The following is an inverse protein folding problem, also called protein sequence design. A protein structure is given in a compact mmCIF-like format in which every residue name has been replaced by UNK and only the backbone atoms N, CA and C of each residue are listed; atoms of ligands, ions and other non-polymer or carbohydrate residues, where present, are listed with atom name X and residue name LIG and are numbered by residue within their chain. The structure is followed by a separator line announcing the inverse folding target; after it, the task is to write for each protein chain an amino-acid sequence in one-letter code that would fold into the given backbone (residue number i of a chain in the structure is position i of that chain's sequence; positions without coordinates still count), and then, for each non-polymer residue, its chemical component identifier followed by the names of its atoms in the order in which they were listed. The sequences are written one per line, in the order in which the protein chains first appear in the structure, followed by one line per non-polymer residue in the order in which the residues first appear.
data_IF_281455613698
#
_entry.id   IF_281455613698
#
_cell.length_a   1.000
_cell.length_b   1.000
_cell.length_c   1.000
_cell.angle_alpha   90.00
_cell.angle_beta   90.00
_cell.angle_gamma   90.00
#
_symmetry.space_group_name_H-M   'P 1'
#
loop_
_entity.id
_entity.type
_entity.pdbx_description
1 polymer ?
#
# COMPACT_ATOMS: atom_id res chain seq x y z
N UNK A 1 9.53 1.89 -20.21
CA UNK A 1 8.71 2.48 -18.98
C UNK A 1 7.22 2.91 -19.21
N UNK A 2 6.33 2.44 -18.94
CA UNK A 2 4.91 2.87 -18.53
C UNK A 2 4.56 4.32 -18.54
N UNK A 3 3.30 4.69 -19.53
CA UNK A 3 2.76 5.97 -19.54
C UNK A 3 1.76 6.21 -18.95
N UNK A 4 1.33 6.58 -17.95
CA UNK A 4 0.43 6.37 -17.34
C UNK A 4 -0.32 8.04 -18.31
N UNK A 5 -1.19 8.19 -18.97
CA UNK A 5 -2.29 9.02 -19.44
C UNK A 5 -3.52 8.80 -19.07
N UNK A 6 -3.90 10.35 -18.56
CA UNK A 6 -5.68 10.28 -18.04
C UNK A 6 -6.62 9.51 -18.91
N UNK A 7 -7.40 8.90 -18.48
CA UNK A 7 -8.58 8.19 -19.46
C UNK A 7 -9.88 9.13 -18.72
N UNK A 8 -10.57 9.17 -19.95
CA UNK A 8 -12.28 9.63 -19.15
C UNK A 8 -13.63 7.85 -19.65
N UNK A 9 -12.69 7.33 -20.69
CA UNK A 9 -13.22 6.52 -20.16
C UNK A 9 -13.44 5.15 -19.27
N UNK A 10 -14.28 4.54 -18.71
CA UNK A 10 -14.41 3.94 -17.57
C UNK A 10 -14.81 2.45 -17.78
N UNK A 11 -14.19 2.12 -18.79
CA UNK A 11 -15.09 0.40 -19.33
C UNK A 11 -14.91 -0.47 -18.00
N UNK A 12 -14.40 -0.37 -17.07
CA UNK A 12 -14.34 -0.95 -15.98
C UNK A 12 -15.77 -0.86 -14.95
N UNK A 13 -16.62 0.19 -15.41
CA UNK A 13 -18.14 0.09 -15.08
C UNK A 13 -18.98 -0.80 -15.77
N UNK A 14 -18.78 -1.25 -16.59
CA UNK A 14 -19.72 -2.31 -17.21
C UNK A 14 -18.97 -4.22 -16.87
N UNK A 15 -19.00 -4.47 -15.81
CA UNK A 15 -17.88 -5.65 -15.69
C UNK A 15 -18.28 -6.61 -16.08
N UNK A 16 -19.34 -6.71 -17.05
CA UNK A 16 -20.06 -7.62 -18.30
C UNK A 16 -18.99 -7.58 -19.29
N UNK A 17 -18.40 -6.47 -19.13
CA UNK A 17 -17.79 -6.46 -20.82
C UNK A 17 -16.21 -6.30 -20.64
N UNK A 18 -16.36 -5.97 -19.47
CA UNK A 18 -14.85 -5.46 -18.48
C UNK A 18 -14.48 -6.46 -18.78
N UNK A 19 -14.33 -7.73 -17.77
CA UNK A 19 -13.71 -8.69 -17.39
C UNK A 19 -13.76 -10.01 -18.52
N UNK A 20 -14.27 -10.01 -19.46
CA UNK A 20 -14.65 -11.04 -20.75
C UNK A 20 -13.39 -10.11 -21.59
N UNK A 21 -13.15 -8.92 -21.92
CA UNK A 21 -11.97 -8.03 -22.67
C UNK A 21 -10.28 -8.78 -22.01
N UNK A 22 -10.53 -8.46 -20.49
CA UNK A 22 -8.84 -8.80 -20.33
C UNK A 22 -8.78 -10.30 -20.36
N UNK A 23 -9.49 -10.84 -20.41
CA UNK A 23 -9.60 -12.53 -20.43
C UNK A 23 -9.00 -13.09 -21.54
N UNK A 24 -9.76 -12.38 -22.63
CA UNK A 24 -9.66 -12.64 -24.19
C UNK A 24 -7.93 -12.16 -24.64
N UNK A 25 -7.97 -10.71 -24.08
CA UNK A 25 -5.89 -9.85 -24.39
C UNK A 25 -5.36 -11.02 -23.92
N UNK A 26 -5.57 -11.82 -22.67
CA UNK A 26 -4.48 -12.67 -21.92
C UNK A 26 -4.79 -14.24 -22.19
N UNK A 27 -5.62 -14.01 -23.61
CA UNK A 27 -5.56 -15.54 -23.82
C UNK A 27 -4.06 -16.51 -24.59
N UNK A 28 -4.00 -17.39 -24.08
CA UNK A 28 -2.66 -17.71 -24.57
C UNK A 28 -1.48 -18.15 -23.55
N UNK A 29 -1.65 -17.04 -22.86
CA UNK A 29 -0.83 -17.39 -21.53
C UNK A 29 -1.51 -18.14 -20.14
N UNK A 30 -0.25 -18.84 -19.57
CA UNK A 30 -0.64 -20.21 -18.87
C UNK A 30 -0.62 -19.89 -17.25
N UNK A 31 -1.75 -20.03 -16.23
CA UNK A 31 -1.29 -19.42 -15.35
C UNK A 31 -0.53 -20.47 -14.06
N UNK A 32 -0.30 -19.61 -12.92
CA UNK A 32 -0.98 -18.61 -12.45
C UNK A 32 -0.17 -17.22 -13.28
N UNK A 33 -0.65 -15.41 -13.53
CA UNK A 33 -0.36 -14.77 -13.64
C UNK A 33 -0.85 -13.45 -13.62
N UNK A 34 -0.53 -12.40 -12.80
CA UNK A 34 -1.07 -11.12 -13.17
C UNK A 34 -1.12 -10.65 -13.95
N UNK A 35 -2.44 -9.74 -13.85
CA UNK A 35 -3.06 -8.80 -15.09
C UNK A 35 -3.52 -7.21 -14.30
N UNK A 36 -2.68 -6.16 -15.11
CA UNK A 36 -2.97 -5.24 -14.65
C UNK A 36 -3.28 -4.33 -16.04
N UNK A 37 -4.27 -3.67 -16.07
CA UNK A 37 -4.87 -2.77 -16.80
C UNK A 37 -4.23 -1.28 -17.13
N UNK A 38 -3.31 -1.18 -18.06
CA UNK A 38 -2.83 0.26 -17.97
C UNK A 38 -4.08 1.40 -18.18
N UNK A 39 -4.95 1.55 -18.27
CA UNK A 39 -6.30 2.41 -18.25
C UNK A 39 -6.57 2.64 -16.91
N UNK A 40 -6.81 1.97 -16.07
CA UNK A 40 -7.67 1.73 -15.13
C UNK A 40 -5.91 1.88 -13.97
N UNK A 41 -5.12 1.81 -14.10
CA UNK A 41 -4.06 1.85 -13.08
C UNK A 41 -3.71 2.97 -13.81
N UNK A 42 -3.48 4.02 -14.53
CA UNK A 42 -3.48 5.26 -15.33
C UNK A 42 -4.71 6.34 -14.51
N UNK A 43 -6.03 6.02 -14.78
CA UNK A 43 -7.33 6.44 -13.99
C UNK A 43 -7.18 6.53 -12.63
N UNK A 44 -6.74 4.92 -11.78
CA UNK A 44 -6.57 5.46 -10.30
C UNK A 44 -4.96 6.18 -9.87
N UNK A 45 -4.13 6.39 -10.42
CA UNK A 45 -3.46 7.16 -10.10
C UNK A 45 -3.38 8.75 -10.47
N UNK A 46 -4.11 9.26 -11.56
CA UNK A 46 -5.13 10.87 -11.68
C UNK A 46 -6.19 11.07 -10.57
N UNK A 47 -6.97 9.89 -10.09
CA UNK A 47 -8.05 10.45 -9.29
C UNK A 47 -6.86 10.58 -7.61
N UNK A 48 -6.27 9.79 -7.51
CA UNK A 48 -5.34 9.92 -6.09
C UNK A 48 -4.75 11.26 -6.01
N UNK A 49 -4.03 11.93 -7.51
CA UNK A 49 -3.92 13.43 -7.38
C UNK A 49 -4.53 14.75 -7.40
N UNK A 50 -5.73 13.93 -7.73
CA UNK A 50 -7.14 14.93 -7.95
C UNK A 50 -7.87 15.34 -6.74
N UNK A 51 -7.64 14.05 -5.45
CA UNK A 51 -8.07 13.87 -4.36
C UNK A 51 -7.28 14.22 -3.41
N UNK A 52 -5.69 14.56 -3.65
CA UNK A 52 -4.66 15.12 -2.90
C UNK A 52 -4.52 16.69 -3.20
N UNK A 53 -5.24 17.03 -4.23
CA UNK A 53 -5.82 18.59 -4.58
C UNK A 53 -4.44 19.59 -4.34
N UNK A 54 -2.91 18.43 -4.79
CA UNK A 54 -1.80 19.74 -5.14
C UNK A 54 -0.80 18.97 -3.76
N UNK A 55 -1.67 18.50 -2.97
CA UNK A 55 -0.49 18.16 -1.27
C UNK A 55 0.48 16.94 -2.52
N UNK A 56 1.83 16.78 -2.75
CA UNK A 56 2.22 15.48 -3.14
C UNK A 56 1.56 14.36 -2.44
N UNK A 57 2.48 13.52 -3.38
CA UNK A 57 2.08 12.41 -2.90
C UNK A 57 3.33 10.91 -3.26
N UNK A 58 3.21 10.54 -1.90
CA UNK A 58 4.45 9.31 -1.65
C UNK A 58 4.37 8.34 -1.91
N UNK A 59 4.90 7.19 -2.88
CA UNK A 59 4.30 6.22 -3.54
C UNK A 59 4.73 5.12 -1.93
N UNK A 60 3.41 4.63 -1.62
CA UNK A 60 3.99 3.65 -0.76
C UNK A 60 4.25 2.08 -1.45
N UNK A 61 5.13 1.81 -1.75
CA UNK A 61 5.28 0.40 -2.26
C UNK A 61 5.12 -0.82 -1.70
N UNK A 62 5.00 -0.89 -0.45
CA UNK A 62 4.78 -2.27 -0.11
C UNK A 62 2.88 -2.66 -0.69
N UNK A 63 2.28 -1.33 -1.15
CA UNK A 63 1.00 -1.34 -1.81
C UNK A 63 1.44 -2.07 -3.37
N UNK A 64 2.02 -2.21 -3.72
CA UNK A 64 2.69 -2.13 -5.36
C UNK A 64 3.71 -3.49 -5.53
N UNK A 65 4.51 -3.37 -5.18
CA UNK A 65 5.76 -4.15 -5.16
C UNK A 65 5.97 -4.66 -6.79
N UNK A 66 6.03 -3.36 -7.35
CA UNK A 66 6.92 -3.98 -8.83
C UNK A 66 7.10 -2.75 -9.43
N UNK A 67 8.39 -2.40 -9.66
CA UNK A 67 9.16 -1.27 -9.78
C UNK A 67 8.89 -0.37 -11.17
N UNK A 68 8.66 -1.23 -12.24
CA UNK A 68 8.19 -0.56 -13.25
C UNK A 68 6.44 0.43 -12.64
N UNK A 69 6.00 -0.08 -12.05
CA UNK A 69 4.71 0.57 -11.68
C UNK A 69 4.86 2.32 -10.86
N UNK A 70 5.71 1.60 -10.35
CA UNK A 70 6.13 2.75 -9.14
C UNK A 70 7.53 3.90 -9.92
N UNK A 71 8.24 3.26 -10.84
CA UNK A 71 8.49 4.03 -11.90
C UNK A 71 7.27 4.79 -12.93
N UNK A 72 6.25 4.27 -13.39
CA UNK A 72 5.12 5.18 -14.03
C UNK A 72 4.84 5.88 -12.87
N UNK A 73 4.24 5.70 -12.33
CA UNK A 73 3.94 6.76 -11.54
C UNK A 73 4.43 8.00 -10.53
N UNK A 74 5.73 7.82 -9.87
CA UNK A 74 6.94 8.88 -10.39
C UNK A 74 6.75 9.61 -11.41
N UNK A 75 7.10 9.34 -12.38
CA UNK A 75 7.40 10.01 -13.32
C UNK A 75 5.94 11.19 -13.68
N UNK A 76 4.57 11.20 -12.72
CA UNK A 76 3.69 11.92 -13.05
C UNK A 76 4.12 13.11 -12.31
N UNK A 77 3.70 14.57 -12.53
CA UNK A 77 3.67 15.39 -11.08
C UNK A 77 2.41 15.24 -10.54
N UNK A 78 3.42 15.78 -9.38
CA UNK A 78 2.49 15.60 -7.90
C UNK A 78 2.99 14.22 -7.51
N UNK A 79 3.31 12.87 -7.84
CA UNK A 79 3.79 12.35 -6.98
C UNK A 79 5.62 12.54 -6.79
N UNK A 80 5.97 11.97 -5.53
CA UNK A 80 7.54 11.93 -5.53
C UNK A 80 7.76 11.10 -4.50
N UNK A 81 9.04 10.79 -4.13
CA UNK A 81 9.50 10.16 -3.38
C UNK A 81 9.09 8.80 -3.23
N UNK A 82 9.32 7.53 -2.34
CA UNK A 82 8.83 6.40 -1.72
C UNK A 82 9.07 6.26 -0.35
N UNK A 83 7.85 5.73 0.11
CA UNK A 83 7.42 4.63 1.34
C UNK A 83 7.43 3.49 1.90
N UNK A 84 8.79 3.19 1.66
CA UNK A 84 9.52 1.56 1.83
C UNK A 84 8.40 0.80 3.07
N UNK A 85 8.96 -0.01 3.15
CA UNK A 85 8.17 -0.96 4.15
C UNK A 85 9.40 -2.16 5.38
N UNK A 86 10.62 -2.27 4.45
CA UNK A 86 11.86 -2.21 5.33
C UNK A 86 12.52 -1.85 4.73
N UNK A 87 14.08 -1.46 5.91
CA UNK A 87 15.24 -1.11 5.37
C UNK A 87 16.28 -1.90 4.04
N UNK A 88 16.20 -3.50 4.07
CA UNK A 88 16.70 -3.85 2.90
C UNK A 88 15.60 -3.41 1.40
N UNK A 89 14.74 -3.33 1.13
CA UNK A 89 13.93 -2.74 0.48
C UNK A 89 14.23 -1.63 0.07
N UNK A 90 13.59 -0.77 0.85
CA UNK A 90 15.22 0.90 0.60
C UNK A 90 16.30 1.24 0.39
N UNK A 91 16.74 0.34 0.72
CA UNK A 91 18.55 0.45 0.16
C UNK A 91 18.44 -0.07 -1.16
N UNK A 92 17.57 -0.96 -1.50
CA UNK A 92 17.54 -1.97 -2.79
C UNK A 92 16.85 -0.60 -3.97
N UNK A 93 15.68 0.09 -3.43
CA UNK A 93 15.24 1.14 -4.50
C UNK A 93 15.81 2.45 -4.15
N UNK A 94 17.19 3.08 -3.52
CA UNK A 94 17.70 3.79 -2.99
C UNK A 94 18.54 3.82 -4.32
N UNK A 95 19.34 2.02 -5.09
CA UNK A 95 20.03 2.22 -6.07
C UNK A 95 19.36 3.43 -7.21
N UNK A 96 18.32 3.29 -7.01
CA UNK A 96 18.00 3.97 -8.37
C UNK A 96 17.22 5.52 -7.86
N UNK A 97 16.80 5.62 -6.92
CA UNK A 97 15.50 6.88 -6.36
C UNK A 97 16.29 7.47 -5.63
N UNK A 98 16.20 8.56 -5.28
CA UNK A 98 16.66 9.84 -4.19
C UNK A 98 16.06 10.06 -3.05
N UNK A 99 15.02 9.65 -2.83
CA UNK A 99 14.18 9.76 -1.63
C UNK A 99 13.14 8.71 -1.00
N UNK A 100 13.68 7.78 -0.19
CA UNK A 100 12.66 6.55 0.31
C UNK A 100 13.15 7.18 1.37
N UNK A 101 11.95 7.07 2.20
CA UNK A 101 11.47 6.87 3.50
C UNK A 101 11.05 5.16 4.39
N UNK A 102 11.40 5.36 5.02
CA UNK A 102 11.50 3.73 5.66
C UNK A 102 9.92 4.19 6.67
N UNK A 103 8.76 3.29 6.36
CA UNK A 103 7.40 3.57 6.93
C UNK A 103 7.03 2.76 7.91
N UNK A 104 8.61 2.00 8.92
CA UNK A 104 8.77 1.28 9.98
C UNK A 104 9.97 1.37 10.58
N UNK A 105 10.50 1.60 11.85
CA UNK A 105 11.37 1.12 12.83
C UNK A 105 11.89 0.01 12.53
N UNK A 106 13.65 0.15 12.05
CA UNK A 106 14.36 -1.25 11.39
C UNK A 106 15.04 -1.79 13.02
N UNK A 107 15.62 -3.01 12.95
CA UNK A 107 16.33 -3.85 13.88
C UNK A 107 17.68 -4.53 12.75
N UNK A 108 17.34 -4.40 11.60
CA UNK A 108 18.07 -5.29 10.20
C UNK A 108 19.57 -4.65 10.49
N UNK A 109 20.69 -4.84 11.70
CA UNK A 109 21.55 -4.85 11.51
C UNK A 109 22.38 -4.51 10.21
N UNK A 110 22.82 -6.02 9.26
CA UNK A 110 23.03 -5.67 8.18
C UNK A 110 22.88 -4.64 7.36
N UNK A 111 21.78 -4.45 7.10
CA UNK A 111 20.93 -2.81 6.31
C UNK A 111 21.45 -1.87 7.05
N UNK A 112 21.46 -1.85 8.38
CA UNK A 112 22.25 -0.66 8.86
C UNK A 112 23.26 -0.10 8.99
N UNK A 113 24.48 -1.45 8.71
CA UNK A 113 25.56 -1.34 8.48
C UNK A 113 25.99 -1.11 7.15
N UNK A 114 25.45 -1.13 5.77
CA UNK A 114 25.03 -0.96 4.98
C UNK A 114 24.89 0.41 4.37
N UNK A 115 23.65 0.91 4.70
CA UNK A 115 23.63 2.18 5.07
C UNK A 115 24.71 3.22 5.65
N UNK A 116 24.97 2.95 6.53
CA UNK A 116 26.08 3.58 7.37
C UNK A 116 27.26 3.44 6.63
N UNK A 117 27.68 2.94 6.04
CA UNK A 117 28.78 2.77 4.99
C UNK A 117 29.26 3.05 3.65
N UNK A 118 27.97 3.90 3.62
CA UNK A 118 27.25 4.23 2.14
C UNK A 118 26.96 5.86 2.53
N UNK A 119 27.36 7.26 1.90
CA UNK A 119 26.95 8.30 1.91
C UNK A 119 26.01 8.78 1.28
N UNK A 120 26.03 8.63 -0.29
CA UNK A 120 24.54 8.11 -1.08
C UNK A 120 23.62 7.22 -0.71
N UNK A 121 23.20 6.33 -0.37
CA UNK A 121 22.22 5.57 0.56
C UNK A 121 21.95 6.42 1.88
N UNK A 122 23.25 6.83 2.58
CA UNK A 122 22.50 8.05 3.99
C UNK A 122 21.76 8.95 3.07
N UNK A 123 22.40 9.90 2.03
CA UNK A 123 22.05 10.71 1.98
C UNK A 123 20.35 10.73 0.88
N UNK A 124 19.80 9.12 0.52
CA UNK A 124 18.70 8.93 -0.31
C UNK A 124 17.38 8.35 0.96
N UNK A 125 18.00 7.68 2.24
CA UNK A 125 16.81 6.81 2.59
C UNK A 125 17.06 7.09 4.38
N UNK A 126 16.14 7.82 4.75
CA UNK A 126 14.92 8.15 5.76
C UNK A 126 14.60 7.41 6.44
N UNK A 127 15.20 7.01 7.84
CA UNK A 127 14.56 6.09 8.73
C UNK A 127 13.68 6.42 9.66
N UNK A 128 12.58 5.53 9.83
CA UNK A 128 11.57 6.18 10.76
C UNK A 128 11.81 5.41 12.11
N UNK A 129 11.95 6.44 13.24
CA UNK A 129 12.32 6.30 14.78
C UNK A 129 11.55 6.59 15.33
N UNK A 130 10.78 6.11 16.77
CA UNK A 130 9.78 6.78 17.63
C UNK A 130 10.28 6.38 19.26
N UNK A 131 11.61 5.98 19.64
CA UNK A 131 12.10 5.53 20.86
C UNK A 131 13.65 6.14 20.38
N UNK A 132 14.23 6.28 21.83
CA UNK A 132 15.73 6.62 21.76
C UNK A 132 16.64 5.24 21.56
N UNK A 133 15.92 3.78 22.07
CA UNK A 133 16.44 2.51 21.87
C UNK A 133 16.77 2.44 19.74
N UNK A 134 16.05 3.05 19.47
CA UNK A 134 16.51 2.91 17.85
C UNK A 134 17.99 3.25 17.86
N UNK A 135 18.21 4.93 18.40
CA UNK A 135 19.48 4.84 17.86
C UNK A 135 20.48 4.45 18.88
N UNK A 136 20.56 3.77 19.93
CA UNK A 136 21.34 3.04 20.72
C UNK A 136 21.47 1.93 19.88
N UNK A 137 20.18 1.24 19.31
CA UNK A 137 20.78 -0.13 18.41
C UNK A 137 21.83 0.57 17.48
N UNK A 138 21.42 1.45 16.29
CA UNK A 138 21.95 1.81 15.35
C UNK A 138 23.69 2.52 15.63
N UNK A 139 24.03 3.37 16.59
CA UNK A 139 25.13 3.40 17.09
C UNK A 139 26.00 2.13 17.88
N UNK A 140 24.97 1.08 18.29
CA UNK A 140 25.86 -0.37 18.43
C UNK A 140 25.99 -1.22 17.50
N UNK A 141 25.85 -0.42 16.46
CA UNK A 141 26.06 -1.57 15.11
C UNK A 141 27.14 -0.94 14.20
N UNK A 142 27.00 0.65 13.80
CA UNK A 142 28.31 1.56 13.41
C UNK A 142 28.18 2.99 14.74
N UNK A 143 29.67 3.04 15.27
CA UNK A 143 29.82 3.98 16.19
C UNK A 143 29.31 5.59 15.02
N UNK A 144 28.92 6.82 15.80
CA UNK A 144 28.46 8.04 15.31
C UNK A 144 30.16 8.55 14.36
N UNK A 145 31.30 8.25 15.04
CA UNK A 145 32.08 8.78 14.13
C UNK A 145 32.85 8.23 12.87
N UNK A 146 32.27 7.03 13.07
CA UNK A 146 32.68 5.81 11.75
C UNK A 146 31.24 5.71 10.81
N UNK A 147 30.53 7.03 10.40
CA UNK A 147 29.76 6.65 9.66
C UNK A 147 28.65 7.76 8.71
N UNK A 148 28.37 7.70 7.78
CA UNK A 148 27.48 9.00 7.30
C UNK A 148 26.04 9.02 8.32
N UNK A 149 25.98 10.32 8.34
CA UNK A 149 25.00 11.06 8.93
C UNK A 149 23.83 10.47 8.46
N UNK A 150 23.03 10.14 9.42
CA UNK A 150 21.49 9.42 9.04
C UNK A 150 20.54 9.82 9.32
N UNK A 151 19.66 10.00 8.19
CA UNK A 151 18.76 10.81 8.23
C UNK A 151 17.21 9.92 9.10
N UNK A 152 16.39 10.71 10.19
CA UNK A 152 15.40 10.17 10.62
C UNK A 152 14.09 10.63 10.35
N UNK A 153 13.13 10.03 10.32
CA UNK A 153 12.09 10.46 10.54
C UNK A 153 11.33 10.14 11.87
N UNK A 154 10.55 10.85 12.67
CA UNK A 154 10.18 10.63 13.72
C UNK A 154 8.67 9.87 13.42
N UNK A 155 8.50 9.08 14.29
CA UNK A 155 6.42 8.74 14.31
C UNK A 155 5.55 8.76 14.91
N UNK A 156 4.48 9.59 14.93
CA UNK A 156 3.64 10.21 16.02
C UNK A 156 2.81 9.20 15.43
N UNK A 157 2.20 8.80 17.01
CA UNK A 157 0.74 7.57 17.33
C UNK A 157 -0.24 8.37 16.62
N UNK A 158 -0.67 8.46 15.71
CA UNK A 158 -1.90 8.75 14.75
C UNK A 158 -3.31 8.37 15.36
N UNK A 159 -3.12 7.43 16.67
CA UNK A 159 -4.70 7.01 17.00
C UNK A 159 -5.56 7.80 17.72
N UNK A 160 -6.77 7.38 18.31
CA UNK A 160 -7.75 8.39 18.52
C UNK A 160 -8.27 7.87 19.63
N UNK A 161 -7.77 8.35 20.86
CA UNK A 161 -8.56 8.12 22.35
C UNK A 161 -9.47 8.46 22.65
N UNK A 162 -10.65 8.13 22.52
CA UNK A 162 -12.14 8.45 22.68
C UNK A 162 -12.57 8.45 23.78
N UNK A 163 -13.43 9.23 24.72
CA UNK A 163 -13.76 9.49 25.75
C UNK A 163 -14.68 8.38 26.46
N UNK A 164 -14.99 7.41 25.68
CA UNK A 164 -16.10 6.51 25.78
C UNK A 164 -15.26 5.09 25.32
N UNK A 165 -15.42 5.20 23.72
CA UNK A 165 -14.50 3.87 23.21
C UNK A 165 -13.21 3.64 23.33
N UNK A 166 -12.09 4.26 23.97
CA UNK A 166 -11.09 4.40 24.21
C UNK A 166 -10.21 4.53 22.97
N UNK A 167 -9.18 3.46 22.86
CA UNK A 167 -8.38 4.34 21.86
C UNK A 167 -8.33 3.04 20.84
N UNK A 168 -8.91 3.63 19.91
CA UNK A 168 -9.43 3.49 18.36
C UNK A 168 -8.40 3.83 17.10
N UNK A 169 -7.92 3.06 16.33
CA UNK A 169 -6.41 3.14 15.76
C UNK A 169 -5.32 1.65 16.24
N UNK A 170 -4.08 2.09 15.34
CA UNK A 170 -3.09 1.48 15.39
C UNK A 170 -2.46 1.45 16.53
N UNK A 171 -1.81 0.69 17.24
CA UNK A 171 -0.99 0.74 18.25
C UNK A 171 0.37 0.02 17.68
N UNK A 172 1.47 1.58 17.30
CA UNK A 172 2.71 1.26 16.46
C UNK A 172 3.90 2.16 17.76
N UNK A 173 3.66 3.50 17.56
CA UNK A 173 4.57 4.85 18.45
C UNK A 173 4.02 4.56 19.70
N UNK A 174 4.56 5.30 20.58
CA UNK A 174 4.94 5.64 21.89
C UNK A 174 4.72 6.71 21.90
N UNK A 175 4.59 7.45 21.12
CA UNK A 175 4.57 8.80 20.98
C UNK A 175 3.44 9.56 20.73
N UNK A 176 2.84 9.70 21.67
CA UNK A 176 1.25 10.28 20.66
C UNK A 176 1.02 11.68 21.30
N UNK A 177 1.89 12.51 22.50
CA UNK A 177 1.43 13.52 22.48
C UNK A 177 2.57 14.85 21.78
N UNK A 178 2.04 16.22 21.76
CA UNK A 178 3.16 17.20 21.49
C UNK A 178 4.01 17.19 22.48
N UNK A 179 4.31 17.11 23.74
CA UNK A 179 5.18 17.19 24.29
C UNK A 179 6.02 15.99 24.30
N UNK A 180 5.95 14.88 24.47
CA UNK A 180 6.32 13.39 24.06
C UNK A 180 6.94 13.43 23.09
N UNK A 181 6.28 14.30 21.63
CA UNK A 181 6.98 14.04 20.24
C UNK A 181 8.68 15.69 20.03
N UNK A 182 8.07 16.54 20.68
CA UNK A 182 9.62 17.46 21.49
C UNK A 182 10.36 17.16 21.67
N UNK A 183 10.22 15.99 22.93
CA UNK A 183 11.05 15.86 23.80
C UNK A 183 12.02 14.66 23.20
N UNK A 184 11.10 13.91 22.57
CA UNK A 184 12.03 12.79 21.37
C UNK A 184 13.43 13.46 20.54
N UNK A 185 12.34 14.57 20.11
CA UNK A 185 13.62 15.49 18.75
C UNK A 185 14.66 16.09 19.62
N UNK A 186 14.70 16.94 20.72
CA UNK A 186 15.22 17.58 21.31
C UNK A 186 16.66 16.30 22.23
N UNK A 187 16.13 15.07 22.47
CA UNK A 187 17.11 14.33 22.32
C UNK A 187 17.91 13.53 20.88
N UNK A 188 17.26 13.65 20.11
CA UNK A 188 17.43 13.10 18.44
C UNK A 188 18.89 14.01 17.96
N UNK A 189 18.32 15.35 18.19
CA UNK A 189 19.12 16.42 17.33
C UNK A 189 20.52 16.72 18.42
N UNK A 190 20.56 16.59 19.71
CA UNK A 190 21.54 16.31 20.57
C UNK A 190 22.29 15.40 20.00
N UNK A 191 22.39 13.78 19.49
CA UNK A 191 22.84 13.33 19.68
C UNK A 191 23.43 13.27 17.99
N UNK A 192 24.79 12.87 17.73
CA UNK A 192 26.09 13.10 16.72
C UNK A 192 25.65 11.89 16.10
N UNK A 193 25.97 12.38 14.53
CA UNK A 193 25.65 11.51 13.96
C UNK A 193 24.10 10.66 13.12
N UNK A 194 22.94 11.99 13.50
CA UNK A 194 21.81 11.83 12.70
C UNK A 194 20.95 13.33 12.97
N UNK A 195 20.58 13.08 11.67
CA UNK A 195 19.69 14.69 11.28
C UNK A 195 18.39 14.14 11.56
N UNK A 196 17.72 15.09 12.18
CA UNK A 196 15.59 14.60 12.27
C UNK A 196 15.20 15.72 11.14
N UNK A 197 14.71 15.01 10.13
CA UNK A 197 14.41 15.77 8.45
C UNK A 197 12.52 15.31 8.20
N UNK A 198 12.16 14.25 9.12
CA UNK A 198 10.68 14.71 8.63
C UNK A 198 9.91 13.84 10.15
N UNK A 199 8.71 14.25 9.71
CA UNK A 199 7.38 13.18 11.08
C UNK A 199 6.19 12.56 10.02
N UNK A 200 6.18 11.59 10.47
CA UNK A 200 5.03 10.81 9.82
C UNK A 200 4.06 10.52 11.10
N UNK A 201 2.74 10.38 10.51
CA UNK A 201 2.09 9.70 11.67
C UNK A 201 0.78 9.01 10.55
N UNK A 202 0.38 7.82 10.86
CA UNK A 202 -0.72 6.87 9.77
C UNK A 202 -1.95 6.66 10.84
N UNK A 203 -3.11 7.57 10.44
CA UNK A 203 -4.23 7.55 10.71
C UNK A 203 -5.02 6.29 10.31
N UNK A 204 -4.77 4.99 10.86
CA UNK A 204 -5.67 3.75 10.20
C UNK A 204 -7.00 3.50 10.90
N UNK A 205 -7.43 4.17 11.70
CA UNK A 205 -9.16 4.76 11.72
C UNK A 205 -9.16 5.21 11.03
N UNK A 206 -9.23 6.25 9.99
CA UNK A 206 -9.54 7.31 8.86
C UNK A 206 -9.12 6.87 7.84
N UNK A 207 -8.00 6.45 7.45
CA UNK A 207 -7.43 5.52 6.16
C UNK A 207 -8.10 4.36 5.95
N UNK A 208 -8.15 2.92 6.99
CA UNK A 208 -8.01 1.91 6.64
C UNK A 208 -9.75 1.47 6.53
N UNK A 209 -10.64 1.73 7.18
CA UNK A 209 -11.84 1.47 7.29
C UNK A 209 -13.16 2.16 6.17
N UNK A 210 -13.71 0.78 5.53
CA UNK A 210 -14.51 0.80 4.60
C UNK A 210 -15.84 1.87 5.60
N UNK A 211 -16.79 2.91 4.98
CA UNK A 211 -17.54 3.90 5.85
C UNK A 211 -19.01 3.27 4.78
N UNK A 212 -18.76 2.44 3.57
CA UNK A 212 -20.20 2.94 3.18
C UNK A 212 -21.67 1.74 3.55
N UNK A 213 -22.43 2.27 3.21
CA UNK A 213 -23.56 1.55 3.85
C UNK A 213 -24.52 2.16 5.07
N UNK A 214 -25.79 1.42 4.87
CA UNK A 214 -26.65 2.19 6.21
C UNK A 214 -25.84 1.63 7.75
N UNK A 215 -25.18 0.82 8.04
CA UNK A 215 -24.69 0.50 9.33
C UNK A 215 -23.50 0.83 9.65
N UNK A 216 -22.96 2.20 9.02
CA UNK A 216 -21.51 2.66 8.74
C UNK A 216 -21.69 4.26 9.37
N UNK A 217 -22.75 5.05 9.85
CA UNK A 217 -22.95 5.69 10.71
C UNK A 217 -22.22 6.32 11.82
N UNK A 218 -22.11 5.31 12.65
CA UNK A 218 -20.90 5.57 13.57
C UNK A 218 -19.50 5.49 13.08
N UNK A 219 -19.17 4.74 12.06
CA UNK A 219 -17.67 4.81 11.60
C UNK A 219 -17.19 6.06 10.94
N UNK A 220 -18.59 6.45 10.11
CA UNK A 220 -18.76 8.19 10.07
C UNK A 220 -18.07 9.11 10.34
N UNK A 221 -18.85 8.89 11.85
CA UNK A 221 -18.99 9.74 12.67
C UNK A 221 -17.62 10.09 14.17
N UNK A 222 -16.94 8.29 13.92
CA UNK A 222 -15.62 8.31 14.61
C UNK A 222 -14.42 8.73 13.43
N UNK A 223 -14.49 8.69 12.61
CA UNK A 223 -13.27 8.86 11.74
C UNK A 223 -13.26 10.54 11.36
N UNK A 224 -14.74 11.30 11.57
CA UNK A 224 -14.96 12.70 11.74
C UNK A 224 -13.99 13.65 12.63
N UNK A 225 -14.65 12.43 14.24
CA UNK A 225 -13.85 13.04 15.50
C UNK A 225 -12.51 12.97 15.04
N UNK A 226 -12.01 12.30 15.11
CA UNK A 226 -10.68 11.34 15.05
C UNK A 226 -10.11 11.90 14.00
N UNK A 227 -10.62 12.42 12.94
CA UNK A 227 -9.59 13.38 12.22
C UNK A 227 -9.43 15.02 12.45
N UNK A 228 -10.84 15.11 13.19
CA UNK A 228 -10.78 16.96 14.12
C UNK A 228 -9.49 17.00 15.02
N UNK A 229 -9.74 15.91 15.97
CA UNK A 229 -8.61 15.82 17.01
C UNK A 229 -7.29 15.17 16.64
N UNK A 230 -6.64 14.53 15.51
CA UNK A 230 -5.38 14.22 15.05
C UNK A 230 -4.81 15.73 14.04
N UNK A 231 -5.78 16.14 13.93
CA UNK A 231 -5.06 17.73 13.16
C UNK A 231 -4.61 18.63 14.02
N UNK A 232 -5.47 19.33 15.28
CA UNK A 232 -5.12 19.61 16.25
C UNK A 232 -3.77 19.19 16.85
N UNK A 233 -3.81 17.69 17.50
CA UNK A 233 -2.21 17.33 18.35
C UNK A 233 -1.36 17.14 17.33
N UNK A 234 -1.86 16.77 16.11
CA UNK A 234 -0.70 16.60 15.06
C UNK A 234 0.22 18.32 14.61
N UNK A 235 -0.24 18.90 14.35
CA UNK A 235 -0.26 20.49 14.31
C UNK A 235 0.16 21.17 15.53
N UNK A 236 -0.32 20.44 16.89
CA UNK A 236 0.46 21.03 17.79
C UNK A 236 1.80 20.20 17.96
N UNK A 237 2.27 18.70 17.86
CA UNK A 237 3.30 18.35 17.64
C UNK A 237 4.35 18.50 16.61
N UNK A 238 4.45 18.82 15.21
CA UNK A 238 5.23 19.79 14.47
C UNK A 238 5.51 20.80 14.98
N UNK A 239 4.97 21.72 15.78
CA UNK A 239 5.14 23.26 15.98
C UNK A 239 6.26 22.52 17.48
N UNK A 240 5.99 21.53 17.82
CA UNK A 240 6.82 21.52 19.03
C UNK A 240 8.33 20.79 18.45
N UNK A 241 8.31 20.00 17.87
CA UNK A 241 9.25 19.34 17.08
C UNK A 241 10.54 20.78 16.31
N UNK A 242 9.36 21.21 15.26
CA UNK A 242 9.82 22.21 14.49
C UNK A 242 11.17 23.58 15.19
N UNK A 243 10.74 23.57 16.80
CA UNK A 243 11.42 24.52 17.87
C UNK A 243 13.15 23.52 17.70
N UNK A 244 13.63 22.62 17.58
CA UNK A 244 14.72 22.01 17.40
C UNK A 244 14.82 21.41 16.14
N UNK A 245 14.41 21.00 14.88
CA UNK A 245 14.50 20.17 14.04
C UNK A 245 13.99 21.23 13.01
N UNK A 246 14.54 21.16 12.05
CA UNK A 246 13.93 21.48 10.47
C UNK A 246 13.47 20.58 9.50
N UNK A 247 12.10 20.34 10.01
CA UNK A 247 11.76 19.44 9.18
C UNK A 247 11.56 19.48 7.39
N UNK A 248 12.04 18.93 6.97
CA UNK A 248 11.93 18.72 5.88
C UNK A 248 10.09 18.43 4.54
N UNK A 249 9.90 17.34 5.55
CA UNK A 249 8.12 17.01 5.34
C UNK A 249 7.61 16.44 6.20
N UNK A 250 7.01 16.28 6.33
CA UNK A 250 5.41 15.81 7.47
C UNK A 250 4.60 15.26 6.94
N UNK A 251 4.72 13.43 6.90
CA UNK A 251 4.15 13.22 6.31
C UNK A 251 2.55 12.12 6.92
N UNK A 252 1.58 11.73 6.41
CA UNK A 252 0.27 11.62 6.79
C UNK A 252 -0.50 10.75 6.21
N UNK A 253 -1.74 10.23 6.21
CA UNK A 253 -2.77 9.36 5.49
C UNK A 253 -2.57 8.14 4.45
N UNK A 254 -3.42 8.00 4.04
CA UNK A 254 -3.49 6.67 3.29
C UNK A 254 -4.48 6.82 1.74
N UNK A 255 -4.66 5.83 1.09
CA UNK A 255 -5.49 5.93 -0.43
C UNK A 255 -7.15 6.76 0.65
N UNK A 256 -7.37 6.32 1.63
CA UNK A 256 -9.04 5.92 2.05
C UNK A 256 -9.19 7.64 2.75
N UNK A 257 -7.84 8.14 3.16
CA UNK A 257 -8.13 9.82 4.04
C UNK A 257 -7.25 10.85 2.87
N UNK A 258 -6.78 10.59 1.74
CA UNK A 258 -6.38 11.58 0.80
C UNK A 258 -6.83 13.29 1.14
N UNK A 259 -8.37 13.38 0.76
CA UNK A 259 -9.05 14.53 1.44
C UNK A 259 -8.76 14.97 2.69
N UNK A 260 -9.32 14.20 3.92
CA UNK A 260 -9.18 14.51 5.04
C UNK A 260 -7.57 14.96 5.65
N UNK A 261 -6.95 14.29 4.94
CA UNK A 261 -5.18 14.84 4.88
C UNK A 261 -5.05 15.69 4.48
N UNK A 262 -4.68 16.08 3.40
CA UNK A 262 -4.94 17.14 2.49
C UNK A 262 -5.65 18.47 3.51
N UNK A 263 -6.56 18.32 4.19
CA UNK A 263 -7.26 19.63 5.10
C UNK A 263 -6.60 19.79 6.14
N UNK A 264 -5.39 19.10 6.36
CA UNK A 264 -4.18 19.16 7.82
C UNK A 264 -3.36 19.78 7.31
N UNK A 265 -3.48 21.50 7.65
CA UNK A 265 -2.09 22.16 7.04
C UNK A 265 -1.15 21.72 7.62
N UNK A 266 -0.60 21.16 8.66
CA UNK A 266 0.50 20.24 9.33
C UNK A 266 1.15 19.32 8.09
N UNK A 267 0.48 18.79 7.77
CA UNK A 267 0.63 17.85 6.79
C UNK A 267 1.40 18.29 5.65
N UNK A 268 2.70 18.28 4.66
CA UNK A 268 3.14 18.29 3.76
C UNK A 268 3.37 17.46 2.39
N UNK A 269 3.10 16.17 2.86
CA UNK A 269 2.87 15.17 1.62
C UNK A 269 2.13 13.92 2.11
N UNK A 270 1.54 12.97 1.26
CA UNK A 270 0.53 12.21 1.85
C UNK A 270 1.16 10.84 1.84
N UNK A 271 1.33 9.84 1.94
CA UNK A 271 1.41 8.18 1.59
C UNK A 271 0.52 8.07 1.40
N UNK A 272 0.47 7.17 0.09
CA UNK A 272 -0.28 6.49 -0.86
C UNK A 272 -0.15 5.35 -1.38
N UNK A 273 -0.80 4.54 -1.89
CA UNK A 273 -0.05 3.63 -2.74
C UNK A 273 -1.08 2.08 -3.26
N UNK A 274 -2.06 2.24 -2.58
CA UNK A 274 -3.16 1.14 -2.45
C UNK A 274 -4.35 1.43 -3.61
N UNK A 275 -4.20 2.86 -3.56
CA UNK A 275 -5.25 3.23 -4.40
C UNK A 275 -5.18 2.52 -6.14
N UNK A 276 -4.09 2.30 -6.50
CA UNK A 276 -3.40 2.37 -7.24
C UNK A 276 -3.44 1.02 -8.33
N UNK A 277 -3.50 -0.31 -7.47
CA UNK A 277 -4.09 -1.56 -7.87
C UNK A 277 -6.03 -1.48 -7.72
N UNK A 278 -6.46 -0.96 -7.32
CA UNK A 278 -7.68 -0.76 -7.22
C UNK A 278 -8.30 -2.11 -6.04
N UNK A 279 -7.86 -2.62 -5.20
CA UNK A 279 -8.64 -3.71 -4.27
C UNK A 279 -9.94 -3.99 -4.12
N UNK A 280 -10.63 -4.72 -3.72
CA UNK A 280 -11.94 -4.80 -3.36
C UNK A 280 -12.12 -4.03 -2.09
N UNK A 281 -11.39 -3.84 -1.04
CA UNK A 281 -11.59 -3.28 0.27
C UNK A 281 -12.23 -2.25 -0.18
N UNK A 282 -11.44 -1.40 -0.91
CA UNK A 282 -11.94 0.33 -1.07
C UNK A 282 -13.45 0.70 -2.45
N UNK A 283 -14.26 -0.89 -2.34
CA UNK A 283 -15.68 -0.51 -3.09
C UNK A 283 -16.26 -0.62 -1.41
N UNK A 284 -15.82 -0.80 -0.40
CA UNK A 284 -16.53 -0.26 0.84
C UNK A 284 -16.25 1.36 1.31
N UNK A 285 -15.67 2.17 0.62
CA UNK A 285 -15.68 3.16 0.59
C UNK A 285 -16.52 4.01 -0.13
N UNK A 286 -17.39 5.25 0.99
CA UNK A 286 -18.15 5.99 0.16
C UNK A 286 -17.98 7.19 -0.88
N UNK A 287 -16.76 8.00 -0.55
CA UNK A 287 -16.48 9.49 -1.18
C UNK A 287 -15.31 8.91 -2.50
N UNK A 288 -14.91 7.26 -2.40
CA UNK A 288 -14.12 7.16 -4.06
C UNK A 288 -14.61 5.57 -4.00
N UNK A 289 -13.67 5.02 -5.39
CA UNK A 289 -13.90 3.89 -5.97
C UNK A 289 -12.68 3.90 -7.18
N UNK A 290 -11.60 3.01 -6.33
CA UNK A 290 -11.06 3.25 -7.59
C UNK A 290 -11.62 1.73 -8.47
N UNK A 291 -10.75 2.17 -9.86
CA UNK A 291 -10.61 1.25 -10.91
C UNK A 291 -9.95 -0.29 -10.43
N UNK A 292 -10.57 -1.16 -10.66
CA UNK A 292 -9.85 -2.90 -10.52
C UNK A 292 -8.55 -2.76 -11.97
N UNK A 293 -7.50 -1.87 -11.11
CA UNK A 293 -6.86 -2.20 -12.38
C UNK A 293 -5.79 -3.49 -12.10
N UNK A 294 -5.69 -4.46 -10.92
CA UNK A 294 -4.81 -5.28 -10.68
C UNK A 294 -5.94 -6.67 -10.90
N UNK A 295 -5.25 -7.48 -11.35
CA UNK A 295 -6.16 -9.06 -11.03
C UNK A 295 -5.20 -9.87 -11.11
N UNK A 296 -5.74 -11.32 -10.99
CA UNK A 296 -4.76 -12.66 -11.20
C UNK A 296 -5.97 -13.95 -11.53
N UNK A 297 -5.23 -14.71 -12.33
CA UNK A 297 -5.33 -16.04 -13.03
C UNK A 297 -5.29 -17.05 -12.75
N UNK A 298 -6.05 -17.81 -12.39
CA UNK A 298 -6.12 -19.06 -12.25
C UNK A 298 -6.49 -20.48 -13.09
N UNK A 299 -5.56 -21.12 -13.17
CA UNK A 299 -6.35 -22.85 -14.14
C UNK A 299 -7.17 -23.66 -13.21
N UNK A 300 -8.22 -23.58 -14.04
CA UNK A 300 -9.60 -25.54 -13.43
C UNK A 300 -8.29 -26.21 -13.81
N UNK A 301 -8.30 -26.90 -12.67
CA UNK A 301 -7.28 -28.62 -12.38
C UNK A 301 -8.05 -29.98 -12.60
N UNK A 302 -9.41 -29.68 -12.17
CA UNK A 302 -10.60 -30.22 -11.71
C UNK A 302 -12.03 -30.31 -11.65
N UNK A 303 -12.68 -31.08 -12.05
CA UNK A 303 -13.85 -31.19 -12.08
C UNK A 303 -14.66 -32.09 -11.24
N UNK A 304 -14.53 -32.18 -9.60
CA UNK A 304 -14.78 -32.93 -8.90
C UNK A 304 -16.74 -33.58 -8.74
N UNK A 305 -17.34 -32.35 -9.88
CA UNK A 305 -18.67 -32.78 -9.94
C UNK A 305 -19.31 -31.92 -11.06
N UNK A 306 -20.24 -32.13 -11.52
CA UNK A 306 -20.52 -30.98 -12.97
C UNK A 306 -20.76 -29.85 -12.75
N UNK A 307 -21.02 -29.49 -11.08
CA UNK A 307 -21.71 -28.20 -11.04
C UNK A 307 -19.69 -27.47 -9.74
N UNK A 308 -19.19 -28.22 -10.10
CA UNK A 308 -17.70 -27.50 -9.40
C UNK A 308 -16.62 -27.81 -10.10
N UNK A 309 -15.71 -26.57 -10.37
CA UNK A 309 -14.71 -26.63 -11.36
C UNK A 309 -13.84 -26.31 -9.98
N UNK A 310 -12.40 -26.40 -9.92
CA UNK A 310 -11.55 -26.22 -9.02
C UNK A 310 -10.02 -25.71 -9.80
N UNK A 311 -9.66 -24.49 -9.33
CA UNK A 311 -8.73 -23.55 -9.74
C UNK A 311 -7.59 -24.50 -8.69
N UNK A 312 -6.31 -24.11 -9.51
CA UNK A 312 -5.12 -24.22 -8.96
C UNK A 312 -4.54 -23.09 -7.84
N UNK A 313 -4.59 -22.97 -6.46
CA UNK A 313 -4.12 -21.77 -5.77
C UNK A 313 -5.22 -20.80 -5.75
N UNK A 314 -5.21 -19.34 -5.14
CA UNK A 314 -6.01 -18.82 -4.35
C UNK A 314 -6.33 -18.48 -3.23
N UNK A 315 -5.82 -19.40 -2.13
CA UNK A 315 -5.47 -19.04 -1.04
C UNK A 315 -5.16 -17.96 -0.54
N UNK A 316 -4.91 -16.69 -1.62
CA UNK A 316 -4.23 -15.52 -1.25
C UNK A 316 -4.97 -14.85 -0.20
N UNK A 317 -5.22 -15.04 1.25
CA UNK A 317 -6.05 -14.44 2.19
C UNK A 317 -4.84 -12.97 2.21
N UNK A 318 -5.90 -11.93 1.76
CA UNK A 318 -5.45 -10.55 2.89
C UNK A 318 -5.00 -10.13 4.25
N UNK A 319 -4.50 -9.66 4.80
CA UNK A 319 -3.81 -9.40 5.87
C UNK A 319 -4.85 -8.75 6.75
N UNK A 320 -5.53 -8.80 8.21
CA UNK A 320 -6.27 -8.43 9.35
C UNK A 320 -7.39 -9.63 9.78
N UNK A 321 -8.18 -9.31 10.72
CA UNK A 321 -9.26 -10.20 10.89
C UNK A 321 -9.26 -11.47 10.44
N UNK A 322 -8.97 -12.59 10.37
CA UNK A 322 -9.79 -13.45 8.95
C UNK A 322 -11.20 -13.14 8.66
N UNK A 323 -11.66 -13.40 7.49
CA UNK A 323 -13.06 -13.41 7.25
C UNK A 323 -13.53 -13.46 5.73
N UNK A 324 -14.57 -13.73 5.56
CA UNK A 324 -14.78 -13.59 3.86
C UNK A 324 -14.44 -12.44 3.11
N UNK A 325 -14.57 -11.36 3.87
CA UNK A 325 -14.45 -9.81 3.66
C UNK A 325 -12.86 -9.95 3.11
N UNK A 326 -11.64 -10.76 3.49
CA UNK A 326 -10.43 -10.74 3.20
C UNK A 326 -9.60 -12.12 2.32
N UNK A 327 -10.64 -12.58 1.80
CA UNK A 327 -10.97 -13.48 0.55
C UNK A 327 -10.62 -12.83 -1.19
N UNK A 328 -9.85 -13.34 -1.76
CA UNK A 328 -9.68 -12.66 -3.69
C UNK A 328 -11.16 -13.57 -3.76
N UNK A 329 -11.77 -12.88 -4.63
CA UNK A 329 -13.29 -12.63 -5.48
C UNK A 329 -13.12 -13.36 -6.90
N UNK A 330 -13.70 -14.22 -6.85
CA UNK A 330 -13.59 -14.94 -8.80
C UNK A 330 -14.56 -13.55 -9.01
N UNK A 331 -14.29 -13.29 -10.52
CA UNK A 331 -15.11 -12.07 -10.92
C UNK A 331 -15.47 -12.41 -12.31
N UNK A 332 -14.39 -13.40 -13.17
CA UNK A 332 -15.05 -14.36 -14.24
C UNK A 332 -14.10 -15.61 -14.85
N UNK A 333 -15.25 -16.63 -15.33
CA UNK A 333 -16.53 -16.04 -15.77
C UNK A 333 -17.48 -15.82 -14.69
N UNK A 334 -18.37 -14.63 -14.79
CA UNK A 334 -19.84 -14.70 -14.23
C UNK A 334 -20.28 -15.55 -13.36
N UNK A 335 -20.66 -15.41 -11.83
CA UNK A 335 -21.33 -16.26 -11.26
C UNK A 335 -21.05 -17.33 -10.88
N UNK A 336 -19.33 -17.41 -10.35
CA UNK A 336 -18.33 -18.05 -10.09
C UNK A 336 -18.86 -17.39 -8.05
N UNK A 337 -19.07 -18.60 -7.43
CA UNK A 337 -18.81 -17.98 -5.85
C UNK A 337 -17.71 -19.60 -5.26
N UNK A 338 -17.53 -19.20 -3.81
CA UNK A 338 -16.78 -20.54 -3.17
C UNK A 338 -17.67 -21.18 -2.58
N UNK A 339 -17.38 -22.29 -2.37
CA UNK A 339 -17.84 -23.59 -1.97
C UNK A 339 -17.83 -23.38 -0.04
N UNK A 340 -18.74 -23.09 0.61
CA UNK A 340 -19.03 -22.89 2.04
C UNK A 340 -17.90 -23.61 3.10
N UNK A 341 -17.13 -23.07 3.61
CA UNK A 341 -16.24 -23.88 4.67
C UNK A 341 -14.96 -24.18 3.90
N UNK A 342 -14.64 -24.42 2.64
CA UNK A 342 -13.42 -24.68 2.09
C UNK A 342 -13.23 -23.52 1.27
N UNK A 343 -13.81 -22.61 1.05
CA UNK A 343 -13.47 -21.25 1.03
C UNK A 343 -12.06 -21.45 -0.27
N UNK A 344 -11.58 -20.10 -0.14
CA UNK A 344 -10.31 -19.57 -0.71
C UNK A 344 -9.26 -21.10 -0.20
N UNK A 345 -8.43 -22.03 -0.99
CA UNK A 345 -7.71 -22.70 -0.33
C UNK A 345 -5.72 -22.41 -0.91
N UNK A 346 -5.25 -22.61 -0.01
CA UNK A 346 -3.40 -22.18 -0.21
C UNK A 346 -3.40 -22.51 -1.81
N UNK A 347 -3.53 -24.64 -2.12
CA UNK A 347 -3.35 -25.21 -3.45
C UNK A 347 -4.68 -24.91 -3.98
N UNK A 348 -5.61 -25.14 -3.87
CA UNK A 348 -6.82 -25.85 -4.67
C UNK A 348 -8.20 -25.24 -3.67
N UNK A 349 -8.71 -24.47 -4.64
CA UNK A 349 -9.36 -23.57 -4.47
C UNK A 349 -10.90 -24.10 -5.29
N UNK A 350 -12.13 -24.67 -4.89
CA UNK A 350 -13.04 -24.91 -5.09
C UNK A 350 -13.97 -23.71 -5.58
N UNK A 351 -14.35 -23.81 -6.82
CA UNK A 351 -15.65 -23.06 -7.06
C UNK A 351 -16.89 -23.41 -7.47
N UNK A 352 -17.93 -22.85 -7.47
CA UNK A 352 -19.86 -23.42 -7.89
C UNK A 352 -20.15 -22.04 -8.22
N UNK A 353 -21.40 -22.66 -8.54
CA UNK A 353 -22.33 -20.77 -9.69
C UNK A 353 -22.68 -22.12 -11.14
N UNK A 354 -23.17 -20.77 -11.48
CA UNK A 354 -24.17 -21.29 -13.26
C UNK A 354 -22.49 -21.63 -13.98
N UNK A 355 -21.57 -20.71 -14.00
CA UNK A 355 -20.80 -20.44 -14.76
C UNK A 355 -19.93 -21.97 -14.71
N UNK A 356 -19.88 -22.40 -13.17
CA UNK A 356 -19.02 -23.21 -12.80
C UNK A 356 -19.32 -24.79 -13.62
N UNK A 357 -20.69 -25.19 -14.34
CA UNK A 357 -21.47 -25.98 -14.73
C UNK A 357 -20.54 -26.42 -16.34
N UNK A 358 -20.13 -24.88 -17.27
CA UNK A 358 -19.58 -25.31 -18.32
C UNK A 358 -18.42 -25.10 -18.58
N UNK A 359 -17.67 -25.03 -17.56
CA UNK A 359 -16.26 -25.17 -17.43
C UNK A 359 -15.68 -26.10 -17.60
N UNK A 360 -14.60 -26.26 -18.00
CA UNK A 360 -13.82 -27.42 -18.87
C UNK A 360 -12.42 -27.21 -17.76
N UNK A 361 -11.94 -28.72 -17.49
CA UNK A 361 -10.23 -28.74 -17.03
C UNK A 361 -8.95 -27.96 -18.31
N UNK A 362 -8.47 -27.25 -18.09
CA UNK A 362 -7.92 -26.16 -18.69
C UNK A 362 -8.39 -24.78 -18.64
N UNK A 363 -9.56 -24.55 -18.23
CA UNK A 363 -10.56 -23.25 -18.14
C UNK A 363 -9.73 -22.03 -17.10
N UNK A 364 -9.49 -20.83 -17.17
CA UNK A 364 -9.51 -19.77 -16.71
C UNK A 364 -10.13 -19.46 -15.79
N UNK A 365 -9.87 -19.18 -14.52
CA UNK A 365 -10.87 -17.94 -13.56
C UNK A 365 -10.26 -16.63 -13.06
N UNK A 366 -10.49 -15.74 -13.75
CA UNK A 366 -9.87 -14.34 -12.97
C UNK A 366 -10.59 -13.73 -11.64
N UNK A 367 -9.74 -13.35 -10.43
CA UNK A 367 -9.58 -13.39 -9.40
C UNK A 367 -9.85 -12.15 -9.12
N UNK A 368 -10.00 -10.91 -8.37
CA UNK A 368 -9.73 -9.40 -7.70
C UNK A 368 -9.00 -9.95 -6.27
N UNK A 369 -8.09 -8.97 -6.25
CA UNK A 369 -7.42 -9.19 -4.65
C UNK A 369 -8.07 -8.29 -3.62
N UNK A 370 -8.13 -8.47 -2.39
CA UNK A 370 -8.75 -7.99 -1.60
C UNK A 370 -7.73 -6.82 -0.94
N UNK A 371 -6.63 -6.65 -0.89
CA UNK A 371 -5.60 -5.44 -0.51
C UNK A 371 -4.35 -5.41 -1.56
N UNK A 372 -4.03 -4.32 -1.98
CA UNK A 372 -2.60 -4.41 -2.77
C UNK A 372 -1.34 -4.99 -2.40
N UNK A 373 -1.03 -4.99 -2.96
CA UNK A 373 0.58 -5.36 -2.70
C UNK A 373 0.87 -6.82 -2.29
N UNK A 374 -0.07 -7.15 -1.74
CA UNK A 374 0.25 -8.89 -1.23
C UNK A 374 -0.34 -10.00 -2.57
N UNK A 375 -0.84 -9.49 -3.31
CA UNK A 375 -0.98 -10.37 -4.56
C UNK A 375 0.34 -10.50 -5.10
N UNK A 376 1.05 -9.02 -5.31
CA UNK A 376 2.51 -9.40 -6.12
C UNK A 376 3.54 -10.26 -4.97
N UNK A 377 3.15 -10.77 -4.23
CA UNK A 377 4.08 -11.83 -2.85
C UNK A 377 4.03 -13.38 -4.06
N UNK A 378 2.78 -13.69 -4.54
CA UNK A 378 2.43 -14.71 -5.13
C UNK A 378 2.49 -15.04 -6.84
N UNK A 379 3.05 -13.42 -7.13
CA UNK A 379 2.82 -13.75 -8.60
C UNK A 379 4.46 -13.03 -9.10
N UNK A 380 5.14 -13.74 -10.22
CA UNK A 380 6.38 -13.22 -10.81
C UNK A 380 6.28 -12.35 -11.57
N UNK A 381 5.25 -11.54 -12.24
CA UNK A 381 5.15 -10.99 -13.04
C UNK A 381 3.47 -10.29 -13.05
N UNK A 382 2.97 -8.89 -13.66
CA UNK A 382 2.01 -8.91 -14.49
C UNK A 382 1.89 -8.50 -15.37
N UNK A 383 1.16 -8.85 -16.32
CA UNK A 383 1.14 -8.86 -17.88
C UNK A 383 0.16 -7.47 -17.89
N UNK A 384 0.70 -6.35 -18.75
CA UNK A 384 0.13 -5.17 -18.91
C UNK A 384 -0.82 -5.12 -20.03
N UNK A 385 -2.16 -4.89 -19.47
CA UNK A 385 -3.20 -4.77 -20.85
C UNK A 385 -3.94 -3.85 -20.92
N UNK A 386 -3.46 -2.96 -22.68
CA UNK A 386 -3.97 -1.97 -22.70
C UNK A 386 -4.81 -1.67 -24.28
N UNK A 387 -6.24 -1.45 -24.15
CA UNK A 387 -7.43 -1.99 -24.59
C UNK A 387 -7.16 -3.40 -25.24
N UNK A 388 -6.88 -4.08 -25.96
CA UNK A 388 -7.08 -5.58 -26.51
C UNK A 388 -5.93 -5.85 -26.56
N UNK A 389 -4.45 -6.16 -26.00
CA UNK A 389 -3.54 -5.74 -26.57
C UNK A 389 -2.58 -6.14 -25.01
N UNK A 390 -1.69 -7.27 -25.17
CA UNK A 390 -0.54 -6.60 -24.06
C UNK A 390 0.68 -6.41 -24.33
N UNK A 391 0.75 -5.12 -23.27
CA UNK A 391 1.78 -4.03 -24.05
C UNK A 391 2.94 -4.13 -23.52
N UNK A 392 2.91 -5.06 -21.97
CA UNK A 392 4.14 -5.20 -21.64
C UNK A 392 4.10 -6.05 -20.48
N UNK A 393 5.37 -6.50 -20.03
CA UNK A 393 5.31 -7.73 -18.37
C UNK A 393 6.16 -7.05 -17.33
N UNK A 394 5.81 -6.54 -16.84
CA UNK A 394 6.28 -6.03 -15.59
C UNK A 394 6.66 -7.26 -14.24
N UNK A 395 7.82 -7.48 -14.01
CA UNK A 395 8.36 -8.41 -12.47
C UNK A 395 7.75 -7.71 -11.54
N UNK A 396 7.21 -8.33 -10.75
CA UNK A 396 7.19 -7.73 -9.21
C UNK A 396 8.60 -8.24 -8.50
N UNK A 397 8.40 -7.50 -7.25
CA UNK A 397 9.55 -8.47 -6.39
C UNK A 397 10.08 -9.54 -6.45
N UNK A 398 9.16 -10.50 -6.12
CA UNK A 398 9.55 -11.48 -6.47
C UNK A 398 10.19 -12.09 -7.63
N UNK A 399 9.64 -11.61 -8.77
CA UNK A 399 9.55 -11.87 -10.10
C UNK A 399 11.45 -11.48 -10.06
N UNK A 400 11.87 -10.04 -9.71
CA UNK A 400 13.06 -9.47 -9.46
C UNK A 400 14.21 -10.74 -8.48
N UNK A 401 13.66 -11.69 -8.04
CA UNK A 401 14.50 -12.63 -6.55
C UNK A 401 14.53 -11.35 -5.11
N UNK A 402 13.32 -10.63 -4.98
CA UNK A 402 13.59 -10.16 -3.56
C UNK A 402 12.08 -10.56 -2.74
N UNK A 403 13.04 -10.74 -1.76
CA UNK A 403 12.09 -10.99 -0.95
C UNK A 403 12.10 -9.76 0.54
N UNK A 404 11.44 -9.07 1.16
CA UNK A 404 11.76 -7.94 2.22
C UNK A 404 10.99 -8.15 3.35
N UNK A 405 9.94 -9.25 3.25
CA UNK A 405 9.35 -10.14 4.50
C UNK A 405 9.00 -11.28 4.82
#
# INVERSE_FOLDING_TARGET
MLTLTPTYDRPWRQPAEWWPRLAAATDGIDPPFGVLSLEALAANAHDMLERAQGTPIRVASKSVRVRGVLDAVLALPGYHGILAYTLPEALWLAETHDDVVVGYPSVHRAAIAQLAADEKLASRVTLMVDSIAHLDLIDAVVAPDKRATIRLCLELDASYHAPVLGHLGVRRSPVHTPEAAGELAAQIVKRPGFALVGMMGYEAQIAGLGNRGAGKAVIRMMQKASAAELRERRGAAVAAVRKVADLEFVNGGGTGSLESTHADESVTEIAAGSGLFGPLLFDGYEHFRPAPAASFVLSVVRRPTADIATVLGGGWIASGPPGQDRLPRPVWPEGLSYLPREEAGEVQTPVTGAAARDMQVGDRVTFRHVKAGEVSEHLDEFVVVSGDEIVDRLPTYRGEGKVFL
#
